data_IF_882875732917
#
_entry.id   IF_882875732917
#
_cell.length_a   1.000
_cell.length_b   1.000
_cell.length_c   1.000
_cell.angle_alpha   90.00
_cell.angle_beta   90.00
_cell.angle_gamma   90.00
#
_symmetry.space_group_name_H-M   'P 1'
#
loop_
_entity.id
_entity.type
_entity.pdbx_description
1 polymer ?
#
# COMPACT_ATOMS: atom_id res chain seq x y z
N UNK A 1 -3.05 30.34 -18.45
CA UNK A 1 -2.81 29.34 -17.98
C UNK A 1 -4.42 28.71 -18.31
N UNK A 2 -4.29 27.66 -19.11
CA UNK A 2 -5.86 26.81 -19.33
C UNK A 2 -5.37 25.56 -18.03
N UNK A 3 -6.43 25.75 -17.14
CA UNK A 3 -6.34 25.04 -16.49
C UNK A 3 -6.84 23.60 -16.91
N UNK A 4 -6.25 22.32 -17.22
CA UNK A 4 -6.77 21.20 -17.86
C UNK A 4 -7.65 20.39 -17.10
N UNK A 5 -8.46 20.38 -16.74
CA UNK A 5 -9.60 19.62 -15.85
C UNK A 5 -9.03 18.44 -15.69
N UNK A 6 -8.46 17.49 -15.06
CA UNK A 6 -7.98 16.10 -15.00
C UNK A 6 -9.05 15.81 -14.40
N UNK A 7 -10.19 14.99 -15.33
CA UNK A 7 -11.39 14.19 -14.66
C UNK A 7 -11.18 13.48 -13.55
N UNK A 8 -12.22 13.93 -12.48
CA UNK A 8 -12.29 13.53 -11.27
C UNK A 8 -12.40 11.66 -11.39
N UNK A 9 -11.57 11.15 -11.81
CA UNK A 9 -11.33 9.52 -11.60
C UNK A 9 -11.58 9.03 -10.21
N UNK A 10 -12.60 8.91 -9.46
CA UNK A 10 -13.16 8.75 -8.49
C UNK A 10 -12.71 7.50 -7.94
N UNK A 11 -11.44 7.43 -7.13
CA UNK A 11 -10.82 6.87 -6.47
C UNK A 11 -11.28 6.33 -5.38
N UNK A 12 -12.06 4.95 -5.14
CA UNK A 12 -12.99 4.37 -4.79
C UNK A 12 -12.07 3.43 -4.10
N UNK A 13 -11.47 3.63 -2.97
CA UNK A 13 -11.27 2.74 -1.53
C UNK A 13 -12.26 2.75 -0.94
N UNK A 14 -12.84 0.96 -1.24
CA UNK A 14 -13.47 0.86 -0.38
C UNK A 14 -12.91 0.16 0.86
N UNK A 15 -13.68 0.05 1.68
CA UNK A 15 -13.26 -0.23 3.53
C UNK A 15 -13.88 -1.34 3.78
N UNK A 16 -13.40 -2.13 3.95
CA UNK A 16 -14.15 -3.47 4.88
C UNK A 16 -13.26 -3.78 6.27
N UNK A 17 -14.52 -4.58 7.07
CA UNK A 17 -13.98 -4.72 8.32
C UNK A 17 -13.04 -6.24 8.41
N UNK A 18 -12.01 -6.40 9.03
CA UNK A 18 -11.21 -7.15 9.53
C UNK A 18 -11.74 -8.29 10.25
N UNK A 19 -12.08 -9.17 10.06
CA UNK A 19 -12.12 -10.37 11.67
C UNK A 19 -11.39 -11.68 12.09
N UNK A 20 -10.46 -10.73 13.11
CA UNK A 20 -9.23 -11.78 13.44
C UNK A 20 -9.35 -13.01 14.31
N UNK A 21 -9.07 -14.15 13.49
CA UNK A 21 -8.44 -15.60 13.76
C UNK A 21 -7.86 -15.72 14.86
N UNK A 22 -7.82 -16.08 16.30
CA UNK A 22 -6.51 -16.24 16.98
C UNK A 22 -6.01 -17.62 17.40
N UNK A 23 -4.69 -17.86 16.63
CA UNK A 23 -3.52 -18.74 16.76
C UNK A 23 -2.52 -17.96 17.59
N UNK A 24 -2.91 -19.07 19.04
CA UNK A 24 -1.69 -19.08 19.91
C UNK A 24 -0.57 -19.87 19.11
N UNK A 25 0.59 -18.90 18.90
CA UNK A 25 2.20 -19.44 18.52
C UNK A 25 2.85 -18.85 19.46
N UNK A 26 3.92 -19.99 20.38
CA UNK A 26 4.97 -19.47 21.01
C UNK A 26 5.70 -18.12 21.56
N UNK A 27 5.63 -17.77 22.42
CA UNK A 27 7.41 -16.69 22.74
C UNK A 27 7.67 -15.91 22.21
N UNK A 28 7.93 -15.15 21.00
CA UNK A 28 8.35 -13.97 20.54
C UNK A 28 8.71 -12.59 21.16
N UNK A 29 8.21 -13.19 22.60
CA UNK A 29 8.03 -11.34 23.56
C UNK A 29 7.51 -10.68 22.81
N UNK A 30 6.75 -10.88 21.97
CA UNK A 30 5.24 -9.88 21.39
C UNK A 30 4.31 -10.16 22.65
N UNK A 31 3.97 -8.74 22.55
CA UNK A 31 3.09 -8.13 23.96
C UNK A 31 1.44 -8.49 23.32
N UNK A 32 1.23 -9.67 23.68
CA UNK A 32 -0.45 -10.02 23.47
C UNK A 32 -1.42 -8.35 23.64
N UNK A 33 -1.10 -8.09 22.05
CA UNK A 33 -2.53 -7.00 22.03
C UNK A 33 -3.81 -7.62 22.34
N UNK A 34 -4.40 -6.40 22.99
CA UNK A 34 -5.81 -7.15 23.00
C UNK A 34 -6.90 -6.66 21.96
N UNK A 35 -7.85 -7.82 21.42
CA UNK A 35 -8.48 -7.71 20.18
C UNK A 35 -9.46 -6.39 20.18
N UNK A 36 -9.42 -6.12 20.71
CA UNK A 36 -10.62 -4.44 20.76
C UNK A 36 -9.08 -3.35 20.30
N UNK A 37 -8.15 -3.67 21.15
CA UNK A 37 -6.82 -2.26 20.38
C UNK A 37 -6.54 -2.56 19.16
N UNK A 38 -6.33 -3.62 18.65
CA UNK A 38 -5.76 -4.36 17.10
C UNK A 38 -7.31 -4.01 16.36
N UNK A 39 -7.90 -3.93 16.53
CA UNK A 39 -9.89 -3.42 15.64
C UNK A 39 -9.93 -1.93 15.68
N UNK A 40 -9.11 -1.19 17.05
CA UNK A 40 -9.46 0.15 16.77
C UNK A 40 -8.15 0.75 16.05
N UNK A 41 -7.28 0.06 16.47
CA UNK A 41 -6.03 0.70 15.42
C UNK A 41 -5.85 0.89 13.90
N UNK A 42 -6.61 -0.54 13.42
CA UNK A 42 -6.94 -1.06 12.09
C UNK A 42 -8.27 0.05 11.34
N UNK A 43 -8.90 1.05 12.56
CA UNK A 43 -10.09 1.62 12.09
C UNK A 43 -9.31 2.81 11.84
N UNK A 44 -8.30 3.54 12.62
CA UNK A 44 -7.40 4.33 13.08
C UNK A 44 -6.56 4.80 11.83
N UNK A 45 -5.74 3.52 11.38
CA UNK A 45 -4.65 3.39 10.01
C UNK A 45 -5.73 3.74 8.91
N UNK A 46 -7.04 3.21 8.73
CA UNK A 46 -7.88 3.75 7.61
C UNK A 46 -8.41 4.86 7.68
N UNK A 47 -8.62 5.43 8.66
CA UNK A 47 -8.96 7.25 8.85
C UNK A 47 -7.45 7.76 8.19
N UNK A 48 -6.45 7.59 9.20
CA UNK A 48 -5.50 8.67 8.57
C UNK A 48 -4.94 8.24 7.36
N UNK A 49 -5.25 6.98 6.19
CA UNK A 49 -4.65 6.97 5.21
C UNK A 49 -5.82 7.40 4.51
N UNK A 50 -7.22 8.01 4.72
CA UNK A 50 -8.27 8.92 3.82
C UNK A 50 -7.64 10.53 4.15
N UNK A 51 -7.34 10.46 5.63
CA UNK A 51 -6.75 12.43 5.43
C UNK A 51 -5.52 12.07 4.53
N UNK A 52 -4.59 11.74 4.78
CA UNK A 52 -3.55 11.67 3.69
C UNK A 52 -4.01 11.88 2.08
N UNK A 53 -5.06 11.06 1.72
CA UNK A 53 -5.43 10.96 0.56
C UNK A 53 -5.88 12.29 -0.04
N UNK A 54 -6.54 13.02 1.34
CA UNK A 54 -7.01 14.47 1.04
C UNK A 54 -6.25 15.72 1.24
N UNK A 55 -5.46 15.31 1.57
CA UNK A 55 -4.02 16.17 1.60
C UNK A 55 -3.45 16.44 0.28
N UNK A 56 -3.50 15.20 -0.38
CA UNK A 56 -3.06 15.11 -1.93
C UNK A 56 -3.74 15.87 -2.48
N UNK A 57 -4.86 15.31 -2.17
CA UNK A 57 -5.86 16.19 -3.50
C UNK A 57 -6.00 17.71 -3.03
N UNK A 58 -5.93 18.23 -2.07
CA UNK A 58 -6.06 19.52 -1.78
C UNK A 58 -4.50 20.06 -2.36
N UNK A 59 -3.55 19.86 -2.01
CA UNK A 59 -2.09 19.74 -2.69
C UNK A 59 -1.83 20.31 -4.29
N UNK A 60 -2.72 19.19 -4.82
CA UNK A 60 -2.73 19.07 -6.06
C UNK A 60 -3.94 20.31 -7.10
N UNK A 61 -4.99 20.54 -5.85
CA UNK A 61 -5.65 21.36 -6.46
C UNK A 61 -5.39 22.68 -6.15
N UNK A 62 -4.85 23.09 -5.13
CA UNK A 62 -3.78 24.19 -4.76
C UNK A 62 -2.18 24.66 -5.00
N UNK A 63 -1.81 24.07 -5.94
CA UNK A 63 -0.66 24.10 -6.76
C UNK A 63 0.45 23.22 -5.59
N UNK A 64 0.60 22.04 -5.43
CA UNK A 64 1.03 21.93 -4.57
C UNK A 64 1.45 22.16 -2.85
N UNK A 65 0.57 23.09 -2.63
CA UNK A 65 1.11 23.65 -1.43
C UNK A 65 -0.21 23.45 -0.21
N UNK A 66 0.59 22.13 1.05
CA UNK A 66 -0.20 21.43 1.57
C UNK A 66 -1.61 22.36 2.36
N UNK A 67 -2.31 22.03 2.62
CA UNK A 67 -3.50 23.13 3.70
C UNK A 67 -3.01 23.82 4.88
N UNK A 68 -3.05 24.86 4.96
CA UNK A 68 -2.67 25.48 6.27
C UNK A 68 -3.71 25.11 7.50
N UNK A 69 -4.64 24.11 7.39
CA UNK A 69 -5.00 23.50 8.84
C UNK A 69 -5.50 22.38 8.30
N UNK A 70 -5.68 21.26 9.68
CA UNK A 70 -6.54 20.01 9.40
C UNK A 70 -7.76 20.27 8.70
N UNK A 71 -8.65 20.99 9.37
CA UNK A 71 -10.06 21.50 9.20
C UNK A 71 -10.20 22.02 7.84
N UNK A 72 -9.43 22.53 7.07
CA UNK A 72 -9.56 22.84 5.74
C UNK A 72 -9.59 21.63 4.79
N UNK A 73 -9.67 19.98 4.85
CA UNK A 73 -10.33 19.26 4.33
C UNK A 73 -11.77 19.15 4.61
N UNK A 74 -12.89 19.53 5.61
CA UNK A 74 -13.85 19.54 5.66
C UNK A 74 -14.43 20.79 5.67
N UNK A 75 -15.82 20.49 5.13
CA UNK A 75 -16.68 19.20 4.53
C UNK A 75 -16.27 18.64 3.19
N UNK A 76 -15.46 19.42 2.60
CA UNK A 76 -15.41 19.25 0.95
C UNK A 76 -14.72 18.01 0.27
N UNK A 77 -13.54 17.25 0.87
CA UNK A 77 -12.75 16.25 0.67
C UNK A 77 -12.81 15.72 1.74
N UNK A 78 -13.28 15.48 2.74
CA UNK A 78 -13.88 14.45 3.42
C UNK A 78 -14.77 15.39 4.41
N UNK A 79 -16.15 14.65 4.54
CA UNK A 79 -17.83 14.86 4.67
C UNK A 79 -18.16 14.08 6.06
N UNK A 80 -17.52 13.26 6.45
CA UNK A 80 -17.89 12.62 7.36
C UNK A 80 -16.41 12.86 8.80
N UNK A 81 -16.85 13.68 9.54
CA UNK A 81 -15.90 13.87 10.67
C UNK A 81 -15.52 12.85 11.68
N UNK A 82 -15.95 11.71 11.33
CA UNK A 82 -15.42 10.61 12.55
C UNK A 82 -14.15 10.53 11.66
N UNK A 83 -13.66 10.74 10.55
CA UNK A 83 -12.40 10.15 9.82
C UNK A 83 -11.10 11.04 10.79
N UNK A 84 -11.60 12.04 11.45
CA UNK A 84 -10.52 12.89 12.80
C UNK A 84 -10.52 12.11 13.52
N UNK A 85 -10.85 11.06 13.54
CA UNK A 85 -11.21 10.32 15.25
C UNK A 85 -10.48 9.28 15.58
N UNK A 86 -9.74 8.36 16.53
CA UNK A 86 -10.03 7.51 16.63
C UNK A 86 -10.58 6.42 17.75
N UNK A 87 -11.02 5.70 17.66
CA UNK A 87 -12.24 4.82 17.85
C UNK A 87 -11.83 4.60 19.48
N UNK A 88 -10.29 4.67 20.10
CA UNK A 88 -10.42 4.17 21.39
C UNK A 88 -9.67 5.68 21.94
N UNK A 89 -9.70 6.42 20.93
CA UNK A 89 -9.83 8.55 22.11
C UNK A 89 -11.17 8.02 22.98
N UNK A 90 -10.62 8.70 23.99
CA UNK A 90 -10.98 8.72 25.62
C UNK A 90 -12.26 10.17 25.05
N UNK A 91 -11.63 11.34 24.03
CA UNK A 91 -12.54 12.68 23.93
C UNK A 91 -13.62 11.93 23.13
N UNK A 92 -14.66 12.47 23.41
CA UNK A 92 -16.26 12.18 22.78
C UNK A 92 -15.70 12.06 20.89
N UNK A 93 -16.31 11.21 20.05
CA UNK A 93 -16.64 11.09 18.79
C UNK A 93 -16.77 12.49 18.18
N UNK A 94 -16.11 13.63 17.19
CA UNK A 94 -16.79 14.84 16.87
C UNK A 94 -17.96 14.61 15.84
N UNK A 95 -18.76 15.22 16.05
CA UNK A 95 -20.55 15.38 14.92
C UNK A 95 -20.21 16.66 14.12
N UNK A 96 -19.20 17.77 14.20
CA UNK A 96 -18.99 18.21 13.04
C UNK A 96 -17.20 18.92 13.10
N UNK A 97 -17.04 19.43 11.93
CA UNK A 97 -15.60 20.08 12.38
C UNK A 97 -15.46 21.37 12.05
N UNK A 98 -14.93 22.10 13.65
CA UNK A 98 -14.67 23.62 13.44
C UNK A 98 -13.77 24.32 13.63
N UNK A 99 -12.75 23.42 14.56
CA UNK A 99 -11.17 24.00 15.07
C UNK A 99 -10.35 22.48 14.81
N UNK A 100 -8.92 23.41 15.09
CA UNK A 100 -7.98 22.58 14.60
C UNK A 100 -7.15 22.31 15.98
N UNK A 101 -7.77 22.40 17.44
CA UNK A 101 -7.23 22.59 18.55
C UNK A 101 -6.80 21.04 19.05
N UNK A 102 -5.81 20.36 19.66
CA UNK A 102 -5.91 19.19 19.38
C UNK A 102 -6.84 18.89 20.98
N UNK A 103 -7.21 17.80 21.14
CA UNK A 103 -8.13 16.87 21.96
C UNK A 103 -9.23 17.88 22.12
N UNK A 104 -9.70 19.14 21.43
CA UNK A 104 -10.98 19.81 21.43
C UNK A 104 -12.04 18.98 20.82
N UNK A 105 -13.46 19.56 21.49
CA UNK A 105 -14.81 18.63 21.01
C UNK A 105 -14.57 19.32 19.22
N UNK A 106 -15.08 18.78 18.18
CA UNK A 106 -15.31 18.85 17.07
C UNK A 106 -13.99 19.66 16.22
N UNK A 107 -13.01 19.04 16.52
CA UNK A 107 -11.47 19.50 16.36
C UNK A 107 -10.89 18.60 15.22
N UNK A 108 -10.34 18.60 14.02
CA UNK A 108 -10.07 18.05 13.03
C UNK A 108 -8.42 17.15 13.37
N UNK A 109 -7.75 17.81 14.61
CA UNK A 109 -6.45 17.28 15.06
C UNK A 109 -7.04 16.56 16.85
N UNK A 110 -8.03 16.36 16.71
CA UNK A 110 -8.82 15.82 18.14
C UNK A 110 -7.65 14.51 18.29
N UNK A 111 -7.53 13.46 17.41
CA UNK A 111 -7.24 11.80 17.89
C UNK A 111 -5.62 11.86 16.58
N UNK A 112 -5.42 12.81 15.92
CA UNK A 112 -3.89 12.77 14.66
C UNK A 112 -3.38 13.99 14.54
N UNK A 113 -2.05 13.83 14.80
CA UNK A 113 -0.86 14.88 14.98
C UNK A 113 -0.58 14.80 13.13
N UNK A 114 -0.25 15.94 12.70
CA UNK A 114 0.11 16.12 11.14
C UNK A 114 1.40 16.78 11.03
N UNK A 115 2.34 16.19 10.73
CA UNK A 115 3.51 16.84 10.45
C UNK A 115 3.58 17.69 9.21
N UNK A 116 3.24 18.87 8.91
CA UNK A 116 2.98 19.96 8.31
C UNK A 116 4.36 20.25 7.46
N UNK A 117 5.27 20.03 8.32
CA UNK A 117 6.75 20.41 7.54
C UNK A 117 7.31 18.50 7.10
N UNK A 118 6.78 18.15 6.85
CA UNK A 118 6.80 17.03 6.17
C UNK A 118 5.98 16.68 4.59
N UNK A 119 5.20 18.19 4.73
CA UNK A 119 4.70 18.49 3.09
C UNK A 119 4.91 19.45 2.53
N UNK A 120 6.05 20.13 3.13
CA UNK A 120 6.42 21.45 2.46
C UNK A 120 7.31 21.08 1.08
N UNK A 121 7.44 21.31 -0.16
CA UNK A 121 8.43 21.47 -0.78
C UNK A 121 10.01 21.33 -0.33
N UNK A 122 10.80 20.65 -1.05
CA UNK A 122 11.96 20.12 -0.20
C UNK A 122 12.20 18.96 0.27
N UNK A 123 10.94 18.46 0.52
CA UNK A 123 10.86 16.78 0.93
C UNK A 123 11.91 16.63 2.24
N UNK A 124 11.15 15.96 3.59
CA UNK A 124 11.94 15.53 4.58
C UNK A 124 12.90 14.10 4.08
N UNK A 125 13.68 13.47 5.01
CA UNK A 125 14.38 12.35 4.85
C UNK A 125 12.99 11.43 4.94
N UNK A 126 13.17 10.49 3.95
CA UNK A 126 12.43 9.39 4.12
C UNK A 126 11.55 7.93 4.98
N UNK A 127 11.64 8.97 6.32
CA UNK A 127 11.09 8.33 7.52
C UNK A 127 10.68 9.39 8.53
N UNK A 128 10.37 10.32 8.12
CA UNK A 128 9.56 11.25 8.81
C UNK A 128 8.36 11.27 8.77
N UNK A 129 6.94 11.11 9.73
CA UNK A 129 5.89 10.48 10.12
C UNK A 129 5.18 11.94 9.39
N UNK A 130 4.01 11.75 8.60
CA UNK A 130 3.38 12.66 7.86
C UNK A 130 2.23 12.90 8.69
N UNK A 131 1.36 11.98 9.49
CA UNK A 131 0.70 11.62 10.33
C UNK A 131 0.50 10.88 10.82
N UNK A 132 -0.13 10.93 12.77
CA UNK A 132 0.49 9.56 13.40
C UNK A 132 -0.90 9.91 14.23
N UNK A 133 -1.48 9.10 14.94
CA UNK A 133 -1.91 8.76 16.38
C UNK A 133 -1.23 9.88 17.34
N UNK A 134 -2.08 10.79 17.67
CA UNK A 134 -1.57 11.61 18.92
C UNK A 134 -1.42 11.39 20.37
N UNK A 135 -1.54 10.47 20.28
CA UNK A 135 -1.44 9.61 22.05
C UNK A 135 -1.25 8.00 21.67
N UNK A 136 -0.57 7.59 22.65
CA UNK A 136 -0.33 5.74 22.37
C UNK A 136 -1.39 5.46 23.72
N UNK A 137 -2.36 6.50 24.35
CA UNK A 137 -3.57 5.88 24.99
C UNK A 137 -4.46 5.80 24.31
N UNK A 138 -4.90 6.07 22.92
CA UNK A 138 -5.75 5.70 22.06
C UNK A 138 -5.62 4.04 21.49
N UNK A 139 -4.47 3.60 21.93
CA UNK A 139 -4.42 2.01 21.66
C UNK A 139 -3.75 1.62 22.82
N UNK A 140 -4.57 1.95 24.04
CA UNK A 140 -4.16 0.92 25.86
C UNK A 140 -2.76 1.65 26.13
N UNK A 141 -2.37 2.44 25.75
CA UNK A 141 -0.90 2.99 25.92
C UNK A 141 0.32 1.67 24.92
N UNK A 142 -0.03 1.37 24.61
CA UNK A 142 0.77 0.19 24.01
C UNK A 142 1.56 0.54 22.75
N UNK A 143 1.09 1.53 21.45
CA UNK A 143 1.25 2.04 20.55
C UNK A 143 1.01 3.43 19.92
N UNK A 144 1.99 3.97 19.28
CA UNK A 144 1.58 4.91 18.91
C UNK A 144 1.50 4.88 16.94
N UNK A 145 0.19 4.84 16.13
CA UNK A 145 0.34 4.55 14.88
C UNK A 145 0.69 5.65 14.11
N UNK A 146 1.48 5.54 12.93
CA UNK A 146 2.31 6.73 12.31
C UNK A 146 1.88 6.15 10.61
N UNK A 147 1.98 7.64 10.05
CA UNK A 147 2.28 6.87 8.33
C UNK A 147 2.82 7.72 8.35
N UNK A 148 4.16 7.36 7.34
CA UNK A 148 5.73 8.24 6.86
C UNK A 148 5.10 8.30 5.17
N UNK A 149 5.64 9.22 4.98
CA UNK A 149 5.67 9.46 3.30
C UNK A 149 5.81 8.30 2.64
N UNK A 150 6.95 7.02 2.87
CA UNK A 150 6.19 5.92 2.46
C UNK A 150 4.74 5.35 1.94
N UNK A 151 3.71 5.49 2.62
CA UNK A 151 2.42 5.57 2.59
C UNK A 151 2.30 3.82 3.75
N UNK A 152 3.73 3.63 4.18
CA UNK A 152 3.84 2.80 5.12
C UNK A 152 2.62 3.48 6.56
N UNK A 153 2.14 2.29 7.07
CA UNK A 153 1.63 2.40 8.39
C UNK A 153 2.73 1.76 9.06
N UNK A 154 3.03 2.32 10.62
CA UNK A 154 4.39 2.10 11.39
C UNK A 154 3.87 2.17 12.88
N UNK A 155 4.26 1.08 13.70
CA UNK A 155 3.97 1.46 15.16
C UNK A 155 5.22 1.94 15.98
N UNK A 156 4.64 2.63 16.84
CA UNK A 156 5.85 3.55 17.95
C UNK A 156 5.95 2.70 19.27
N UNK A 157 6.43 1.55 19.58
CA UNK A 157 7.25 1.10 19.83
C UNK A 157 6.98 0.41 18.38
N UNK A 158 7.99 -0.21 17.09
CA UNK A 158 7.73 -1.04 16.42
C UNK A 158 7.33 -2.70 16.89
N UNK A 159 6.58 -3.35 15.88
CA UNK A 159 6.41 -4.61 16.13
C UNK A 159 5.10 -5.15 17.33
N UNK A 160 4.65 -3.58 17.37
CA UNK A 160 3.57 -4.13 19.22
C UNK A 160 2.29 -4.56 18.78
N UNK A 161 1.90 -3.94 17.49
CA UNK A 161 0.50 -4.96 16.92
C UNK A 161 0.83 -5.99 16.45
N UNK A 162 0.45 -7.56 16.90
CA UNK A 162 0.11 -8.56 16.40
C UNK A 162 0.25 -8.06 14.85
N UNK A 163 1.34 -7.94 14.19
CA UNK A 163 1.72 -7.98 12.42
C UNK A 163 0.30 -8.54 11.93
N UNK A 164 -0.77 -7.79 11.13
CA UNK A 164 -2.08 -8.50 10.55
C UNK A 164 -1.15 -9.78 9.55
N UNK A 165 -1.66 -10.78 10.00
CA UNK A 165 -1.09 -12.13 9.39
C UNK A 165 0.25 -11.87 8.59
N UNK A 166 1.13 -12.29 8.78
CA UNK A 166 2.25 -11.66 7.88
C UNK A 166 2.10 -11.20 6.57
N UNK A 167 1.92 -10.14 6.31
CA UNK A 167 1.25 -9.72 4.83
C UNK A 167 2.38 -10.37 3.90
N UNK A 168 1.13 -11.42 2.87
CA UNK A 168 1.74 -12.46 2.28
C UNK A 168 2.81 -11.65 0.83
N UNK A 169 4.43 -12.44 1.11
CA UNK A 169 4.98 -11.73 0.32
C UNK A 169 4.88 -11.07 -1.10
N UNK A 170 3.85 -11.10 -2.07
CA UNK A 170 2.87 -10.55 -3.01
C UNK A 170 2.34 -9.36 -2.51
N UNK A 171 1.60 -9.35 -1.09
CA UNK A 171 0.76 -7.88 -0.63
C UNK A 171 1.99 -7.37 -0.53
N UNK A 172 3.34 -7.16 0.76
CA UNK A 172 4.41 -6.54 0.61
C UNK A 172 4.85 -6.19 -0.76
N UNK A 173 5.09 -6.97 -1.87
CA UNK A 173 5.59 -6.30 -2.75
C UNK A 173 4.51 -5.37 -3.54
N UNK A 174 3.37 -5.78 -4.04
CA UNK A 174 2.47 -5.05 -4.40
C UNK A 174 2.59 -3.69 -3.69
N UNK A 175 2.42 -3.41 -2.33
CA UNK A 175 2.77 -2.26 -1.65
C UNK A 175 4.13 -1.60 -2.17
N UNK A 176 5.41 -2.09 -2.19
CA UNK A 176 6.41 -1.34 -2.93
C UNK A 176 6.66 -1.00 -4.47
N UNK A 177 5.77 -1.78 -4.58
CA UNK A 177 5.63 -1.38 -6.57
C UNK A 177 4.13 -0.27 -6.35
N UNK A 178 3.85 -0.10 -5.64
CA UNK A 178 2.23 1.02 -5.55
C UNK A 178 3.30 2.10 -4.51
N UNK A 179 3.54 2.31 -3.78
CA UNK A 179 5.08 3.16 -3.68
C UNK A 179 5.65 3.68 -4.59
N UNK A 180 6.62 2.54 -5.61
CA UNK A 180 7.19 2.97 -6.76
C UNK A 180 6.60 4.16 -7.64
N UNK A 181 5.46 3.86 -7.96
CA UNK A 181 4.43 3.90 -8.74
C UNK A 181 3.91 5.64 -8.81
N UNK A 182 4.22 5.76 -7.25
CA UNK A 182 2.94 7.07 -6.79
C UNK A 182 4.53 7.75 -6.93
N UNK A 183 5.72 7.81 -6.87
CA UNK A 183 6.33 8.15 -6.75
C UNK A 183 7.55 8.52 -8.59
N UNK A 184 6.93 7.30 -9.35
CA UNK A 184 6.90 7.73 -10.83
C UNK A 184 6.08 8.58 -11.26
N UNK A 185 4.70 8.79 -11.13
CA UNK A 185 3.79 9.71 -11.15
C UNK A 185 4.26 11.31 -11.06
N UNK A 186 4.76 11.35 -9.79
CA UNK A 186 5.33 12.52 -9.13
C UNK A 186 6.77 12.88 -9.72
N UNK A 187 7.93 12.34 -10.34
CA UNK A 187 8.76 12.60 -11.19
C UNK A 187 8.33 12.90 -12.67
N UNK A 188 7.22 12.24 -13.48
CA UNK A 188 6.86 12.54 -14.48
C UNK A 188 6.16 13.21 -14.44
N UNK A 189 5.17 14.26 -13.90
CA UNK A 189 5.02 15.50 -12.94
C UNK A 189 5.97 16.62 -13.71
N UNK A 190 6.93 16.24 -13.10
CA UNK A 190 7.99 17.38 -12.35
C UNK A 190 8.69 17.42 -13.51
N UNK A 191 8.59 16.18 -14.57
CA UNK A 191 9.84 16.08 -15.48
C UNK A 191 9.12 15.91 -16.84
N UNK A 192 8.20 16.96 -17.09
CA UNK A 192 7.49 16.99 -18.64
C UNK A 192 6.66 15.69 -19.08
N UNK A 193 6.29 14.82 -18.06
CA UNK A 193 6.13 13.39 -18.29
C UNK A 193 6.55 12.72 -18.71
N UNK A 194 7.84 12.73 -18.67
CA UNK A 194 9.14 11.27 -18.96
C UNK A 194 9.49 10.61 -17.33
N UNK A 195 9.57 9.89 -17.83
CA UNK A 195 10.17 8.81 -16.91
C UNK A 195 11.65 8.82 -16.57
N UNK A 196 12.35 8.59 -15.67
CA UNK A 196 13.32 8.12 -15.33
C UNK A 196 14.39 7.77 -16.09
N UNK A 197 15.53 8.05 -16.37
CA UNK A 197 16.50 7.08 -17.29
C UNK A 197 17.44 6.32 -15.82
N UNK A 198 18.15 6.45 -15.14
CA UNK A 198 18.16 6.40 -13.92
C UNK A 198 17.85 6.37 -13.02
N UNK A 199 17.37 4.82 -11.80
CA UNK A 199 16.67 4.98 -11.02
C UNK A 199 17.73 5.11 -9.77
N UNK A 200 19.15 4.90 -9.96
CA UNK A 200 19.47 5.85 -8.79
C UNK A 200 19.82 6.70 -8.12
N UNK A 201 19.51 7.94 -9.18
CA UNK A 201 19.17 9.26 -9.31
C UNK A 201 17.42 9.55 -8.84
N UNK A 202 16.86 8.69 -9.52
CA UNK A 202 15.14 8.94 -9.31
C UNK A 202 15.32 8.17 -7.76
N UNK A 203 15.80 7.58 -7.28
CA UNK A 203 15.85 7.44 -5.41
C UNK A 203 16.54 8.22 -4.80
N UNK A 204 17.54 8.52 -5.22
CA UNK A 204 18.13 10.13 -4.36
C UNK A 204 17.25 11.43 -4.64
N UNK A 205 16.51 11.61 -5.32
CA UNK A 205 15.59 13.08 -5.28
C UNK A 205 14.33 12.50 -4.87
N UNK A 206 13.99 11.07 -5.21
CA UNK A 206 12.39 10.89 -4.65
C UNK A 206 12.27 10.20 -3.22
N UNK A 207 13.38 9.51 -2.34
CA UNK A 207 13.63 9.27 -1.20
C UNK A 207 12.56 8.28 -0.80
N UNK A 208 13.26 6.59 -1.51
CA UNK A 208 12.36 5.60 -1.06
C UNK A 208 13.45 4.95 0.35
N UNK A 209 12.81 3.88 1.08
CA UNK A 209 13.59 2.99 1.72
C UNK A 209 14.35 2.13 0.41
N UNK A 210 15.68 1.69 0.48
CA UNK A 210 16.14 0.62 -0.36
C UNK A 210 15.59 -0.42 -0.55
N UNK A 211 14.46 -0.96 0.82
CA UNK A 211 13.56 -2.35 1.25
C UNK A 211 12.33 -1.69 -0.11
N UNK A 212 11.91 -0.48 -0.50
CA UNK A 212 10.95 -0.34 -1.27
C UNK A 212 11.06 -1.22 -2.52
N UNK A 213 12.30 -1.42 -2.76
CA UNK A 213 12.79 -1.94 -4.44
C UNK A 213 12.83 -3.45 -4.15
N UNK A 214 12.30 -4.07 -3.31
CA UNK A 214 12.30 -5.55 -3.22
C UNK A 214 11.30 -6.45 -2.49
N UNK A 215 11.43 -7.53 -3.27
CA UNK A 215 10.17 -8.54 -3.36
C UNK A 215 10.50 -9.64 -1.81
N UNK A 216 10.15 -9.88 -1.11
CA UNK A 216 10.07 -10.52 0.05
C UNK A 216 10.29 -12.07 -0.27
N UNK A 217 10.01 -12.52 -1.23
CA UNK A 217 10.47 -13.77 -1.97
C UNK A 217 11.55 -13.67 -2.77
N UNK A 218 12.40 -12.78 -2.73
CA UNK A 218 13.49 -12.46 -3.97
C UNK A 218 14.41 -13.52 -2.92
N UNK A 219 15.46 -14.32 -3.40
CA UNK A 219 16.66 -14.90 -2.86
C UNK A 219 17.49 -13.54 -2.78
N UNK A 220 18.01 -12.60 -2.99
CA UNK A 220 18.96 -12.01 -2.64
C UNK A 220 18.12 -10.90 -1.72
N UNK A 221 18.78 -10.37 -0.24
CA UNK A 221 18.44 -9.91 1.06
C UNK A 221 17.81 -8.74 0.56
N UNK A 222 16.81 -8.15 1.73
CA UNK A 222 16.37 -7.04 1.12
C UNK A 222 17.86 -5.76 1.68
N UNK A 223 17.73 -5.00 0.57
CA UNK A 223 18.88 -3.89 0.16
C UNK A 223 18.51 -3.04 1.31
N UNK A 224 19.96 -2.68 2.01
CA UNK A 224 20.64 -1.63 3.03
C UNK A 224 20.77 -0.47 2.61
N UNK A 225 21.34 -0.68 1.59
CA UNK A 225 21.30 1.02 0.45
C UNK A 225 20.98 0.71 -1.32
N UNK A 226 20.77 1.55 -2.24
CA UNK A 226 20.49 1.75 -3.27
C UNK A 226 21.77 2.94 -4.00
N UNK A 227 22.55 1.47 -4.70
CA UNK A 227 23.86 2.21 -5.38
C UNK A 227 24.16 1.91 -6.68
N UNK A 228 23.58 1.03 -7.51
CA UNK A 228 23.24 0.88 -8.44
C UNK A 228 22.04 0.37 -9.15
N UNK A 229 21.48 -0.48 -10.29
CA UNK A 229 20.82 0.07 -11.04
C UNK A 229 20.83 -1.47 -12.05
N UNK A 230 21.22 -2.62 -11.93
CA UNK A 230 21.84 -3.60 -11.98
C UNK A 230 20.84 -4.44 -12.07
N UNK A 231 19.97 -5.15 -13.19
CA UNK A 231 19.20 -6.58 -12.43
C UNK A 231 19.37 -7.58 -11.96
N UNK A 232 18.85 -7.64 -10.54
CA UNK A 232 18.87 -8.95 -9.55
C UNK A 232 20.60 -8.89 -8.69
N UNK A 233 20.99 -7.41 -8.71
CA UNK A 233 22.23 -7.21 -8.13
C UNK A 233 22.02 -6.57 -7.12
N UNK A 234 22.71 -7.28 -5.79
CA UNK A 234 22.89 -6.18 -4.56
C UNK A 234 22.88 -5.25 -4.45
N UNK A 235 22.05 -4.41 -3.24
CA UNK A 235 21.99 -2.77 -3.06
C UNK A 235 21.11 -2.31 -4.90
N UNK A 236 20.71 -3.12 -5.74
CA UNK A 236 20.07 -2.23 -7.06
C UNK A 236 18.90 -2.14 -6.63
N UNK A 237 18.65 -0.92 -7.13
CA UNK A 237 17.05 -0.13 -7.59
C UNK A 237 16.15 -0.97 -8.59
N UNK A 238 17.15 -2.72 -9.06
CA UNK A 238 16.12 -3.33 -10.04
C UNK A 238 16.54 -4.75 -9.33
N UNK A 239 16.85 -4.62 -7.71
CA UNK A 239 17.45 -6.11 -7.55
C UNK A 239 16.07 -6.99 -7.36
N UNK A 240 14.52 -6.48 -7.11
CA UNK A 240 13.09 -7.36 -7.47
C UNK A 240 12.04 -7.35 -8.53
N UNK A 241 12.73 -5.69 -8.86
CA UNK A 241 11.97 -5.20 -9.77
C UNK A 241 12.24 -5.16 -11.42
N UNK A 242 12.23 -5.46 -12.19
CA UNK A 242 12.73 -4.76 -13.99
C UNK A 242 12.01 -3.45 -14.06
N UNK A 243 12.91 -2.62 -14.25
CA UNK A 243 11.96 -0.89 -14.65
C UNK A 243 12.51 -1.15 -16.43
N UNK A 244 10.79 -1.12 -16.64
CA UNK A 244 10.95 -1.40 -18.32
C UNK A 244 10.68 0.17 -19.14
N UNK A 245 10.01 1.08 -17.95
CA UNK A 245 10.09 2.56 -18.69
C UNK A 245 11.02 3.92 -19.04
N UNK A 246 12.22 3.13 -19.43
CA UNK A 246 13.38 3.86 -19.31
C UNK A 246 13.42 4.25 -20.73
N UNK A 247 13.08 5.76 -20.96
CA UNK A 247 12.88 6.00 -21.88
C UNK A 247 12.07 6.28 -22.67
N UNK A 248 10.59 6.32 -21.82
CA UNK A 248 9.30 6.34 -22.40
C UNK A 248 8.76 7.58 -21.36
N UNK A 249 7.26 7.87 -21.42
CA UNK A 249 6.44 9.16 -21.03
C UNK A 249 5.71 8.55 -20.75
N UNK A 250 4.21 9.33 -19.97
CA UNK A 250 3.24 9.16 -19.84
C UNK A 250 2.27 9.29 -21.25
N UNK A 251 2.75 9.33 -22.30
CA UNK A 251 2.10 9.03 -23.66
C UNK A 251 2.52 7.58 -24.01
N UNK A 252 3.05 6.52 -23.03
CA UNK A 252 2.94 5.60 -23.56
C UNK A 252 1.68 4.46 -23.36
N UNK A 253 1.28 3.40 -23.80
CA UNK A 253 0.25 2.86 -23.94
C UNK A 253 -0.32 2.04 -22.52
N UNK A 254 -1.45 2.35 -22.44
CA UNK A 254 -1.96 2.36 -21.12
C UNK A 254 -1.97 0.90 -20.48
N UNK A 255 -1.07 -0.24 -21.11
CA UNK A 255 -1.18 -1.55 -21.36
C UNK A 255 0.57 -1.96 -20.63
N UNK A 256 1.41 -0.62 -21.74
CA UNK A 256 2.97 -0.38 -20.80
C UNK A 256 3.01 -0.96 -19.32
N UNK A 257 4.01 -1.86 -19.40
CA UNK A 257 4.31 -2.52 -17.96
C UNK A 257 5.50 -1.56 -18.52
N UNK A 258 5.63 -0.50 -16.46
CA UNK A 258 6.79 0.11 -16.61
C UNK A 258 7.53 -0.28 -15.68
N UNK A 259 7.20 -1.23 -14.45
CA UNK A 259 7.86 -2.40 -13.97
C UNK A 259 7.02 -3.25 -13.64
N UNK A 260 7.99 -4.90 -13.64
CA UNK A 260 7.57 -5.85 -13.45
C UNK A 260 8.55 -6.61 -12.54
N UNK A 261 7.66 -7.63 -11.49
CA UNK A 261 8.48 -8.64 -11.21
C UNK A 261 9.70 -9.48 -11.40
N UNK A 262 11.32 -9.21 -11.21
CA UNK A 262 12.20 -9.71 -12.25
C UNK A 262 11.82 -11.68 -12.31
N UNK A 263 11.48 -11.86 -11.57
CA UNK A 263 11.45 -13.44 -11.16
C UNK A 263 10.37 -14.00 -10.72
N UNK A 264 9.15 -14.64 -10.96
CA UNK A 264 8.28 -15.45 -10.90
C UNK A 264 8.54 -16.40 -9.41
N UNK A 265 10.06 -17.38 -9.33
CA UNK A 265 10.08 -17.48 -8.16
C UNK A 265 9.64 -16.19 -6.43
N UNK A 266 10.12 -14.96 -6.97
CA UNK A 266 9.22 -14.62 -5.80
C UNK A 266 8.36 -14.19 -5.47
N UNK A 267 7.28 -14.83 -6.23
CA UNK A 267 5.53 -15.19 -5.97
C UNK A 267 5.60 -16.86 -5.85
N UNK A 268 6.82 -17.63 -5.46
CA UNK A 268 6.37 -18.96 -5.74
C UNK A 268 6.36 -20.07 -6.93
N UNK A 269 6.52 -18.83 -8.27
CA UNK A 269 6.48 -19.50 -9.50
C UNK A 269 4.81 -19.21 -9.69
N UNK A 270 3.99 -18.71 -9.11
CA UNK A 270 2.41 -18.47 -9.53
C UNK A 270 2.43 -17.73 -10.59
N UNK A 271 3.18 -16.37 -10.38
CA UNK A 271 3.07 -15.17 -11.67
C UNK A 271 4.13 -14.23 -11.51
N UNK A 272 3.86 -13.27 -11.79
CA UNK A 272 4.84 -11.50 -11.76
C UNK A 272 3.72 -10.69 -11.23
N UNK A 273 4.13 -9.51 -10.36
CA UNK A 273 3.62 -8.20 -10.26
C UNK A 273 3.97 -7.37 -11.18
N UNK A 274 3.00 -6.85 -12.11
CA UNK A 274 3.39 -5.31 -13.01
C UNK A 274 2.78 -4.48 -12.03
N UNK A 275 3.78 -3.14 -12.70
CA UNK A 275 3.39 -1.76 -12.75
C UNK A 275 2.46 -1.43 -14.23
N UNK A 276 1.68 -1.02 -14.17
CA UNK A 276 1.44 -0.52 -15.86
C UNK A 276 1.20 0.68 -16.05
N UNK A 277 0.95 1.37 -17.19
CA UNK A 277 0.94 2.74 -17.57
C UNK A 277 -0.43 3.45 -16.70
N UNK A 278 -1.38 3.03 -17.01
CA UNK A 278 -2.30 3.50 -15.86
C UNK A 278 -2.11 3.24 -14.23
N UNK A 279 -0.69 2.61 -13.91
CA UNK A 279 -0.64 3.11 -12.59
C UNK A 279 -1.44 1.93 -11.82
N UNK A 280 -2.35 0.99 -12.49
CA UNK A 280 -2.50 -0.34 -12.09
C UNK A 280 -1.57 -1.45 -11.69
N UNK A 281 -1.32 -2.04 -10.32
CA UNK A 281 -0.71 -2.62 -9.97
C UNK A 281 -0.98 -3.97 -9.97
N UNK A 282 -1.06 -4.72 -11.32
CA UNK A 282 -1.33 -5.55 -11.71
C UNK A 282 -0.93 -7.62 -11.49
N UNK A 283 -1.44 -8.32 -10.68
CA UNK A 283 -0.81 -9.69 -11.06
C UNK A 283 -0.60 -10.28 -12.21
N UNK A 284 0.13 -10.80 -12.80
CA UNK A 284 -0.08 -11.79 -14.33
C UNK A 284 0.42 -13.18 -13.64
N UNK A 285 -0.71 -13.97 -13.88
CA UNK A 285 -0.41 -15.22 -13.73
C UNK A 285 0.50 -15.96 -14.81
N UNK A 286 1.20 -17.22 -14.37
CA UNK A 286 2.07 -17.61 -15.49
C UNK A 286 1.10 -18.78 -16.12
N UNK A 287 0.32 -19.63 -14.88
CA UNK A 287 -0.90 -20.00 -15.52
C UNK A 287 -2.16 -19.91 -14.35
N UNK A 288 -2.66 -19.28 -15.70
CA UNK A 288 -3.98 -19.33 -15.08
C UNK A 288 -4.61 -20.23 -14.03
N UNK A 289 -5.16 -19.54 -13.12
CA UNK A 289 -5.95 -21.17 -12.38
C UNK A 289 -4.98 -22.42 -11.56
N UNK A 290 -3.69 -22.03 -11.78
CA UNK A 290 -2.62 -22.70 -11.06
C UNK A 290 -2.20 -22.23 -9.75
N UNK A 291 -3.11 -22.49 -8.56
CA UNK A 291 -2.89 -22.01 -7.52
C UNK A 291 -1.74 -22.32 -6.70
N UNK A 292 -1.15 -23.67 -6.57
CA UNK A 292 -0.27 -24.82 -6.13
C UNK A 292 0.92 -24.23 -6.90
N UNK A 293 1.43 -24.04 -8.31
CA UNK A 293 2.31 -23.83 -8.84
C UNK A 293 2.97 -24.91 -9.80
N UNK A 294 2.63 -25.91 -9.66
CA UNK A 294 2.57 -27.14 -10.23
C UNK A 294 2.65 -27.18 -12.19
N UNK A 295 2.43 -25.75 -12.51
CA UNK A 295 1.96 -25.80 -13.94
C UNK A 295 1.13 -26.27 -14.95
N UNK A 296 -0.23 -27.09 -13.69
CA UNK A 296 -1.65 -27.67 -13.89
C UNK A 296 -2.38 -27.47 -13.27
N UNK A 297 -3.10 -27.11 -13.97
CA UNK A 297 -4.26 -26.53 -13.45
C UNK A 297 -5.80 -27.95 -12.97
N UNK A 298 -5.72 -28.38 -11.74
CA UNK A 298 -6.03 -29.35 -11.41
C UNK A 298 -6.91 -29.64 -9.89
N UNK A 299 -7.22 -30.71 -9.55
CA UNK A 299 -8.22 -30.41 -8.57
C UNK A 299 -7.60 -29.92 -7.40
N UNK A 300 -6.23 -30.80 -6.98
CA UNK A 300 -5.21 -30.03 -5.82
C UNK A 300 -5.26 -27.92 -5.74
N UNK A 301 -5.26 -27.35 -6.91
CA UNK A 301 -5.64 -26.18 -7.13
C UNK A 301 -7.11 -25.66 -6.76
N UNK A 302 -8.09 -26.65 -6.48
CA UNK A 302 -9.70 -26.35 -6.50
C UNK A 302 -9.31 -26.47 -4.63
N UNK A 303 -8.56 -27.45 -4.14
CA UNK A 303 -8.82 -27.84 -2.77
C UNK A 303 -8.24 -26.26 -2.04
N UNK A 304 -6.98 -25.77 -2.53
CA UNK A 304 -6.78 -24.46 -1.97
C UNK A 304 -7.55 -23.47 -1.93
N UNK A 305 -8.41 -23.02 -3.39
CA UNK A 305 -9.55 -22.45 -3.34
C UNK A 305 -10.22 -22.73 -2.33
N UNK A 306 -11.05 -24.10 -2.08
CA UNK A 306 -12.44 -24.12 -1.57
C UNK A 306 -11.73 -23.61 0.13
N UNK A 307 -10.41 -23.75 0.53
CA UNK A 307 -9.76 -23.77 1.97
C UNK A 307 -9.91 -22.48 2.24
N UNK A 308 -9.97 -21.31 1.44
CA UNK A 308 -9.89 -20.04 1.51
C UNK A 308 -11.21 -19.26 1.12
N UNK A 309 -12.24 -20.30 0.25
CA UNK A 309 -13.61 -19.58 -0.43
C UNK A 309 -14.05 -18.57 0.55
N UNK A 310 -14.64 -17.45 0.72
CA UNK A 310 -14.63 -16.51 1.10
C UNK A 310 -13.84 -15.65 2.88
N UNK A 311 -12.90 -15.50 2.20
CA UNK A 311 -11.61 -15.03 2.45
C UNK A 311 -12.23 -13.53 1.72
N UNK A 312 -12.10 -11.92 2.45
CA UNK A 312 -12.88 -10.96 1.77
C UNK A 312 -11.07 -9.86 2.24
N UNK A 313 -10.56 -8.73 0.92
CA UNK A 313 -9.79 -7.75 1.58
C UNK A 313 -8.41 -7.92 1.70
N UNK A 314 -7.82 -9.25 1.82
CA UNK A 314 -6.48 -10.36 2.46
C UNK A 314 -6.72 -11.44 1.41
N UNK A 315 -7.28 -11.71 0.81
CA UNK A 315 -7.02 -12.97 -0.19
C UNK A 315 -5.67 -12.38 -0.71
N UNK A 316 -4.75 -13.34 -0.98
CA UNK A 316 -3.84 -13.28 -2.38
C UNK A 316 -3.94 -14.31 -3.58
N UNK A 317 -2.92 -14.72 -4.70
CA UNK A 317 -3.27 -15.11 -5.53
C UNK A 317 -2.49 -17.36 -5.01
N UNK A 318 -1.95 -16.90 -3.74
CA UNK A 318 -2.11 -17.85 -3.18
C UNK A 318 -2.44 -18.61 -2.38
N UNK A 319 -3.77 -18.05 -2.09
CA UNK A 319 -5.04 -18.20 -1.70
C UNK A 319 -5.94 -18.61 -2.21
N UNK A 320 -5.89 -18.15 -3.57
CA UNK A 320 -7.23 -18.09 -4.42
C UNK A 320 -7.78 -17.52 -4.89
N UNK A 321 -6.95 -15.83 -4.61
CA UNK A 321 -7.70 -14.71 -5.27
C UNK A 321 -7.04 -14.59 -7.18
N UNK A 322 -7.88 -15.25 -7.72
CA UNK A 322 -7.05 -15.69 -9.30
C UNK A 322 -7.71 -14.80 -10.00
N UNK A 323 -8.67 -13.67 -9.56
CA UNK A 323 -8.99 -12.26 -9.81
C UNK A 323 -7.92 -11.40 -9.49
N UNK A 324 -7.41 -11.20 -8.46
CA UNK A 324 -6.40 -10.31 -7.46
C UNK A 324 -7.73 -8.79 -7.52
N UNK A 325 -8.43 -8.90 -6.94
CA UNK A 325 -9.45 -7.90 -6.34
C UNK A 325 -9.41 -8.40 -4.85
N UNK A 326 -8.67 -9.47 -4.38
CA UNK A 326 -8.24 -9.10 -2.84
C UNK A 326 -9.56 -10.33 -2.01
N UNK A 327 -10.35 -10.54 -2.73
CA UNK A 327 -11.15 -11.79 -2.05
C UNK A 327 -10.74 -12.83 -2.66
N UNK A 328 -11.49 -14.13 -1.87
CA UNK A 328 -11.49 -15.65 -2.68
C UNK A 328 -13.15 -15.58 -2.68
N UNK A 329 -13.97 -15.86 -3.90
CA UNK A 329 -15.09 -16.10 -4.32
C UNK A 329 -15.61 -17.05 -5.59
N UNK A 330 -16.72 -16.99 -6.13
CA UNK A 330 -17.28 -17.53 -7.22
C UNK A 330 -16.54 -17.22 -8.29
N UNK A 331 -16.12 -15.89 -8.21
CA UNK A 331 -15.37 -15.11 -9.47
C UNK A 331 -13.82 -16.20 -9.55
N UNK A 332 -13.19 -16.49 -8.54
CA UNK A 332 -12.36 -17.11 -8.72
C UNK A 332 -12.53 -18.44 -9.00
N UNK A 333 -13.47 -19.27 -8.66
CA UNK A 333 -13.57 -20.70 -8.91
C UNK A 333 -14.47 -20.68 -10.33
N UNK A 334 -15.15 -19.51 -10.98
CA UNK A 334 -15.39 -19.46 -12.58
C UNK A 334 -13.64 -19.82 -13.28
N UNK A 335 -12.41 -18.28 -12.65
CA UNK A 335 -11.18 -18.21 -13.69
C UNK A 335 -10.41 -19.79 -13.73
N UNK A 336 -10.93 -20.82 -12.44
CA UNK A 336 -10.20 -22.18 -12.01
C UNK A 336 -11.02 -22.89 -13.02
N UNK A 337 -12.22 -22.55 -13.40
CA UNK A 337 -12.75 -23.69 -14.18
C UNK A 337 -12.88 -23.76 -15.79
N UNK A 338 -12.69 -22.48 -16.01
CA UNK A 338 -12.41 -21.73 -17.84
C UNK A 338 -10.57 -22.46 -17.46
N UNK A 339 -10.17 -23.01 -16.43
CA UNK A 339 -8.91 -23.33 -17.28
C UNK A 339 -8.30 -24.70 -16.76
N UNK A 340 -9.48 -25.31 -16.32
CA UNK A 340 -9.48 -26.89 -15.45
C UNK A 340 -8.92 -27.86 -16.68
N UNK A 341 -7.86 -28.45 -16.40
CA UNK A 341 -7.26 -29.09 -17.32
C UNK A 341 -6.06 -28.76 -17.95
N UNK A 342 -5.65 -27.38 -18.05
CA UNK A 342 -4.87 -26.98 -18.53
C UNK A 342 -3.44 -27.10 -18.03
N UNK A 343 -2.24 -27.24 -18.91
CA UNK A 343 -0.54 -27.28 -18.61
C UNK A 343 -0.17 -25.86 -19.06
N UNK A 344 0.65 -25.35 -18.62
CA UNK A 344 1.54 -24.02 -18.68
C UNK A 344 2.71 -24.45 -18.89
N UNK A 345 3.63 -24.18 -19.62
CA UNK A 345 5.25 -23.86 -19.97
C UNK A 345 5.76 -23.45 -19.11
N UNK A 346 7.11 -24.00 -18.57
CA UNK A 346 7.70 -23.64 -17.62
C UNK A 346 8.31 -22.17 -17.79
N UNK A 347 8.55 -21.21 -17.19
CA UNK A 347 8.80 -19.86 -17.31
C UNK A 347 9.71 -19.54 -17.90
#
# INVERSE_FOLDING_TARGET
>A
MRATVLGAGLVGFLAGGLVWATASSGDSGVRDVPPEVAANAAIARQRMSLILGAIAVYQNDNGDLPPARLSDLYPTLIADPLVFWHPGDSDPPPTTIDNDVPNAPNSAAISFDVNWAAFSAGGPACDVWQIRDNTSQNNAGLLVGQFTWRLGYHTDPPGVLPEAPPASRIRVARQNLAALRVALAVYSNDNQDYWPLDLVAFHTDYCFAPRTWWHPGDAQPAPSQIDNQQLDALNSAQISFEYLGAGFSENAPDDFVVFRDNNPANNGGLGRLHVQRDWQVVYVPLCPGDITGEQVVNLADFLVLETHLGEFETADPVDGDLNGDGSTDMHDAAVLQVNFGASCAPA
#
